data_IF_822497869044
#
_entry.id   IF_822497869044
#
_cell.length_a   1.000
_cell.length_b   1.000
_cell.length_c   1.000
_cell.angle_alpha   90.00
_cell.angle_beta   90.00
_cell.angle_gamma   90.00
#
_symmetry.space_group_name_H-M   'P 1'
#
loop_
_entity.id
_entity.type
_entity.pdbx_description
1 polymer ?
#
# COMPACT_ATOMS: atom_id res chain seq x y z
N UNK A 1 27.68 -48.07 -27.45
CA UNK A 1 25.74 -47.96 -26.98
C UNK A 1 24.96 -49.20 -26.77
N UNK A 2 25.34 -49.91 -27.81
CA UNK A 2 24.94 -51.26 -28.08
C UNK A 2 25.15 -52.12 -27.07
N UNK A 3 26.11 -52.35 -26.89
CA UNK A 3 26.30 -53.06 -25.51
C UNK A 3 26.23 -52.79 -24.24
N UNK A 4 25.96 -51.29 -23.79
CA UNK A 4 25.93 -50.63 -22.91
C UNK A 4 24.52 -51.05 -22.86
N UNK A 5 23.55 -51.04 -23.59
CA UNK A 5 21.66 -51.53 -23.63
C UNK A 5 21.53 -52.98 -23.33
N UNK A 6 22.51 -53.88 -23.59
CA UNK A 6 22.79 -55.15 -23.31
C UNK A 6 22.73 -55.62 -22.12
N UNK A 7 23.69 -55.14 -21.72
CA UNK A 7 23.95 -54.98 -20.12
C UNK A 7 23.01 -54.73 -19.48
N UNK A 8 22.68 -53.39 -19.37
CA UNK A 8 21.09 -53.06 -18.64
C UNK A 8 20.10 -54.33 -18.98
N UNK A 9 19.90 -54.67 -19.85
CA UNK A 9 18.63 -55.78 -20.38
C UNK A 9 18.61 -56.76 -19.56
N UNK A 10 20.24 -57.64 -19.17
CA UNK A 10 20.21 -59.05 -18.68
C UNK A 10 20.55 -59.04 -17.18
N UNK A 11 21.03 -58.04 -16.60
CA UNK A 11 21.16 -57.66 -15.08
C UNK A 11 20.16 -56.90 -14.23
N UNK A 12 19.35 -58.13 -13.92
CA UNK A 12 18.02 -57.59 -12.98
C UNK A 12 18.35 -56.54 -12.15
N UNK A 13 20.00 -56.59 -11.60
CA UNK A 13 20.01 -55.59 -9.96
C UNK A 13 20.83 -53.97 -10.73
N UNK A 14 21.27 -54.16 -11.57
CA UNK A 14 21.40 -52.97 -12.74
C UNK A 14 20.11 -52.15 -13.27
N UNK A 15 19.08 -52.80 -13.34
CA UNK A 15 17.84 -52.66 -13.87
C UNK A 15 16.96 -51.87 -12.95
N UNK A 16 17.45 -52.24 -11.20
CA UNK A 16 16.76 -51.40 -10.38
C UNK A 16 17.49 -50.65 -9.89
N UNK A 17 18.59 -50.34 -9.83
CA UNK A 17 19.66 -49.15 -9.75
C UNK A 17 19.19 -47.81 -10.52
N UNK A 18 19.21 -48.45 -11.91
CA UNK A 18 19.06 -47.47 -12.85
C UNK A 18 17.49 -46.73 -12.80
N UNK A 19 16.64 -48.19 -12.52
CA UNK A 19 14.99 -47.43 -12.60
C UNK A 19 15.08 -46.18 -11.03
N UNK A 20 15.64 -46.46 -10.12
CA UNK A 20 15.82 -45.85 -8.55
C UNK A 20 16.68 -44.46 -9.01
N UNK A 21 17.28 -44.61 -9.79
CA UNK A 21 18.22 -43.19 -9.66
C UNK A 21 17.58 -42.49 -10.99
N UNK A 22 17.23 -42.89 -11.53
CA UNK A 22 16.27 -42.44 -13.14
C UNK A 22 14.66 -42.11 -12.42
N UNK A 23 14.19 -42.18 -11.67
CA UNK A 23 13.10 -41.80 -10.31
C UNK A 23 13.27 -40.47 -9.41
N UNK A 24 14.14 -40.52 -9.01
CA UNK A 24 14.68 -39.42 -7.94
C UNK A 24 15.01 -38.54 -9.05
N UNK A 25 16.02 -38.50 -10.59
CA UNK A 25 16.15 -37.52 -10.90
C UNK A 25 14.38 -36.89 -11.62
N UNK A 26 13.92 -37.67 -11.73
CA UNK A 26 12.46 -37.28 -12.68
C UNK A 26 11.32 -36.71 -11.33
N UNK A 27 11.64 -37.51 -10.09
CA UNK A 27 11.18 -36.76 -8.95
C UNK A 27 11.65 -35.31 -8.89
N UNK A 28 12.43 -35.00 -9.10
CA UNK A 28 12.95 -33.59 -8.80
C UNK A 28 12.91 -32.36 -9.98
N UNK A 29 13.22 -33.09 -10.85
CA UNK A 29 12.66 -32.28 -12.22
C UNK A 29 11.10 -32.06 -12.32
N UNK A 30 10.42 -33.08 -12.05
CA UNK A 30 8.73 -32.90 -11.85
C UNK A 30 8.23 -31.61 -10.55
N UNK A 31 9.31 -31.69 -9.36
CA UNK A 31 8.99 -30.96 -8.24
C UNK A 31 9.55 -29.63 -8.22
N UNK A 32 10.53 -29.30 -8.77
CA UNK A 32 10.83 -27.85 -9.56
C UNK A 32 10.15 -27.10 -10.57
N UNK A 33 9.63 -27.93 -12.12
CA UNK A 33 8.18 -27.47 -12.32
C UNK A 33 6.97 -27.29 -11.98
N UNK A 34 6.89 -27.84 -10.98
CA UNK A 34 5.71 -27.57 -10.16
C UNK A 34 5.62 -26.26 -9.33
N UNK A 35 6.98 -26.17 -8.53
CA UNK A 35 7.36 -24.56 -8.07
C UNK A 35 7.48 -24.08 -8.92
N UNK A 36 7.71 -23.66 -9.82
CA UNK A 36 7.93 -22.58 -11.34
C UNK A 36 6.65 -21.96 -11.30
N UNK A 37 5.82 -23.20 -11.38
CA UNK A 37 3.99 -23.15 -12.42
C UNK A 37 3.27 -22.69 -10.96
N UNK A 38 3.30 -22.87 -9.65
CA UNK A 38 2.47 -22.39 -8.45
C UNK A 38 3.29 -21.05 -8.17
N UNK A 39 4.43 -20.75 -8.96
CA UNK A 39 4.90 -19.54 -8.80
C UNK A 39 4.40 -18.32 -9.75
N UNK A 40 4.07 -18.59 -10.51
CA UNK A 40 4.07 -18.30 -11.55
C UNK A 40 1.79 -18.05 -11.43
N UNK A 41 1.17 -19.02 -10.86
CA UNK A 41 0.03 -19.31 -10.87
C UNK A 41 -0.31 -18.39 -9.39
N UNK A 42 0.53 -18.02 -8.37
CA UNK A 42 -0.01 -17.56 -7.13
C UNK A 42 0.39 -15.79 -7.79
N UNK A 43 1.05 -15.67 -8.46
CA UNK A 43 1.35 -14.19 -9.08
C UNK A 43 0.37 -13.79 -9.95
N UNK A 44 -0.61 -14.42 -10.65
CA UNK A 44 -1.80 -14.19 -11.33
C UNK A 44 -2.51 -13.87 -10.31
N UNK A 45 -3.02 -14.94 -9.58
CA UNK A 45 -4.28 -14.76 -8.29
C UNK A 45 -3.47 -13.40 -7.34
N UNK A 46 -2.62 -13.36 -7.30
CA UNK A 46 -2.47 -12.31 -6.32
C UNK A 46 -2.83 -10.71 -7.22
N UNK A 47 -2.32 -10.48 -8.91
CA UNK A 47 -3.26 -9.35 -9.49
C UNK A 47 -4.39 -9.47 -9.76
N UNK A 48 -5.35 -10.64 -9.50
CA UNK A 48 -5.90 -10.81 -9.82
C UNK A 48 -7.16 -10.47 -8.67
N UNK A 49 -6.73 -10.72 -7.22
CA UNK A 49 -7.07 -10.55 -6.20
C UNK A 49 -7.10 -8.65 -5.72
N UNK A 50 -5.99 -7.82 -6.45
CA UNK A 50 -5.41 -6.89 -6.51
C UNK A 50 -6.84 -5.80 -7.41
N UNK A 51 -6.96 -6.44 -7.93
CA UNK A 51 -7.93 -6.09 -8.93
C UNK A 51 -8.97 -5.98 -8.62
N UNK A 52 -9.81 -7.17 -8.28
CA UNK A 52 -10.98 -7.18 -7.37
C UNK A 52 -10.91 -6.32 -6.04
N UNK A 53 -9.83 -6.07 -5.41
CA UNK A 53 -10.09 -5.38 -4.36
C UNK A 53 -10.76 -3.34 -5.02
N UNK A 54 -9.86 -3.28 -6.02
CA UNK A 54 -9.79 -1.82 -6.13
C UNK A 54 -11.41 -2.34 -7.19
N UNK A 55 -11.93 -3.01 -7.28
CA UNK A 55 -13.28 -3.19 -7.65
C UNK A 55 -14.19 -3.30 -6.96
N UNK A 56 -14.32 -3.19 -6.11
CA UNK A 56 -14.50 -3.98 -4.65
C UNK A 56 -14.76 -2.31 -3.43
N UNK A 57 -13.80 -1.61 -3.88
CA UNK A 57 -13.18 -0.45 -3.12
C UNK A 57 -13.93 0.62 -4.00
N UNK A 58 -13.93 0.56 -5.10
CA UNK A 58 -14.81 1.58 -6.01
C UNK A 58 -16.48 1.53 -5.99
N UNK A 59 -16.40 0.26 -5.66
CA UNK A 59 -17.87 0.27 -5.37
C UNK A 59 -18.61 0.76 -4.47
N UNK A 60 -17.90 -0.03 -3.26
CA UNK A 60 -17.97 0.49 -1.76
C UNK A 60 -18.29 2.54 -2.01
N UNK A 61 -17.56 3.04 -2.46
CA UNK A 61 -17.62 4.39 -2.64
C UNK A 61 -19.18 5.02 -3.10
N UNK A 62 -19.28 4.16 -4.06
CA UNK A 62 -20.42 4.38 -4.72
C UNK A 62 -21.75 3.76 -4.16
N UNK A 63 -21.80 2.71 -3.36
CA UNK A 63 -22.85 2.64 -2.40
C UNK A 63 -22.87 3.39 -1.37
N UNK A 64 -21.80 3.95 -0.82
CA UNK A 64 -21.97 5.31 0.44
C UNK A 64 -22.24 6.63 -0.25
N UNK A 65 -22.35 7.21 -1.58
CA UNK A 65 -23.16 8.11 -1.90
C UNK A 65 -24.38 7.91 -1.72
N UNK A 66 -24.54 6.88 -2.90
CA UNK A 66 -26.14 6.49 -3.11
C UNK A 66 -26.69 6.48 -1.56
N UNK A 67 -25.96 6.11 -0.54
CA UNK A 67 -27.10 5.58 0.90
C UNK A 67 -26.79 7.74 1.30
N UNK A 68 -26.03 8.35 1.43
CA UNK A 68 -26.29 9.71 1.35
C UNK A 68 -27.12 10.49 1.21
N UNK A 69 -27.27 10.59 -0.22
CA UNK A 69 -28.14 11.40 -1.38
C UNK A 69 -29.34 10.30 -0.90
N UNK A 70 -30.13 9.24 -0.79
CA UNK A 70 -31.11 9.08 0.09
C UNK A 70 -31.67 9.32 0.91
N UNK A 71 -30.80 9.89 2.24
CA UNK A 71 -31.14 10.30 3.27
C UNK A 71 -31.07 11.72 3.00
N UNK A 72 -30.80 12.60 2.13
CA UNK A 72 -31.01 14.25 1.80
C UNK A 72 -32.33 14.27 1.14
N UNK A 73 -33.19 13.25 0.63
CA UNK A 73 -34.39 13.35 -0.60
C UNK A 73 -34.39 13.88 -1.90
N UNK A 74 -32.82 13.98 -1.68
CA UNK A 74 -32.60 14.28 -3.36
C UNK A 74 -31.48 13.28 -4.42
N UNK A 75 -32.62 12.66 -5.42
CA UNK A 75 -32.37 11.89 -6.36
C UNK A 75 -31.18 12.83 -6.99
N UNK A 76 -29.98 12.67 -7.14
CA UNK A 76 -29.00 12.88 -7.58
C UNK A 76 -28.43 12.05 -8.67
N UNK A 77 -29.20 11.35 -10.06
CA UNK A 77 -28.72 10.19 -10.58
C UNK A 77 -27.50 10.21 -11.25
N UNK A 78 -26.81 10.89 -11.16
CA UNK A 78 -25.32 10.93 -11.76
C UNK A 78 -23.88 11.68 -10.61
N UNK A 79 -23.99 11.06 -9.32
CA UNK A 79 -23.59 11.24 -8.65
C UNK A 79 -21.99 10.63 -8.67
N UNK A 80 -20.76 11.78 -8.82
CA UNK A 80 -19.56 11.25 -9.23
C UNK A 80 -19.13 10.88 -7.72
N UNK A 81 -18.21 9.75 -7.41
CA UNK A 81 -17.79 9.19 -6.54
C UNK A 81 -16.65 9.78 -6.25
N UNK A 82 -16.70 10.59 -4.29
CA UNK A 82 -15.95 11.65 -4.12
C UNK A 82 -14.33 10.89 -4.25
N UNK A 83 -13.75 9.63 -3.85
CA UNK A 83 -12.65 9.04 -4.25
C UNK A 83 -12.74 7.58 -5.09
N UNK A 84 -11.95 7.88 -5.96
CA UNK A 84 -11.33 6.24 -6.79
C UNK A 84 -10.31 5.71 -6.86
N UNK A 85 -10.11 4.35 -6.66
CA UNK A 85 -8.80 4.17 -6.85
C UNK A 85 -8.03 3.61 -8.27
N UNK A 86 -6.91 3.36 -8.69
CA UNK A 86 -6.35 2.85 -9.40
C UNK A 86 -5.17 1.99 -8.98
N UNK A 87 -5.38 0.75 -9.58
CA UNK A 87 -4.27 0.49 -8.94
C UNK A 87 -2.63 -0.03 -9.44
N UNK A 88 -1.79 0.05 -8.97
CA UNK A 88 -0.30 0.06 -9.26
C UNK A 88 0.62 -0.80 -9.43
N UNK A 89 1.36 -1.17 -9.51
CA UNK A 89 2.32 -2.51 -9.12
C UNK A 89 3.90 -1.34 -8.97
N UNK A 90 4.62 -1.92 -7.82
CA UNK A 90 5.69 -1.38 -7.44
C UNK A 90 7.04 -2.24 -8.51
N UNK A 91 7.53 -1.03 -9.46
CA UNK A 91 8.65 -1.63 -9.67
C UNK A 91 10.63 -1.62 -9.85
N UNK A 92 9.94 -0.45 -8.67
CA UNK A 92 11.41 -0.03 -7.74
C UNK A 92 10.95 0.81 -6.89
N UNK A 93 11.90 0.44 -5.64
CA UNK A 93 12.10 0.93 -4.33
C UNK A 93 12.85 1.29 -3.59
N UNK A 94 13.22 2.30 -2.74
CA UNK A 94 14.44 2.16 -1.56
C UNK A 94 13.97 2.45 -0.40
N UNK A 95 14.64 1.55 0.51
CA UNK A 95 14.24 1.81 2.04
C UNK A 95 15.24 1.98 2.83
N UNK A 96 16.87 2.41 2.48
CA UNK A 96 17.86 2.65 3.62
C UNK A 96 18.16 4.02 3.43
N UNK A 97 17.30 4.92 2.39
CA UNK A 97 18.16 6.20 2.42
C UNK A 97 17.27 7.05 3.20
N UNK A 98 17.84 8.41 3.53
CA UNK A 98 16.81 9.10 4.70
C UNK A 98 15.56 9.89 3.36
N UNK A 99 15.96 9.68 1.91
CA UNK A 99 14.68 10.08 1.47
C UNK A 99 15.05 9.39 0.52
N UNK A 100 13.93 8.15 0.41
CA UNK A 100 13.37 7.14 0.32
C UNK A 100 12.18 7.07 -1.09
N UNK A 101 12.40 6.34 -1.77
CA UNK A 101 10.99 6.85 -3.15
C UNK A 101 10.75 5.65 -3.52
N UNK A 102 9.29 5.29 -4.14
CA UNK A 102 8.88 4.03 -4.38
C UNK A 102 8.98 4.27 -5.99
N UNK A 103 8.48 3.76 -7.37
CA UNK A 103 8.49 4.07 -8.59
C UNK A 103 7.51 2.88 -8.82
N UNK A 104 6.38 3.81 -9.48
CA UNK A 104 4.80 2.49 -9.78
C UNK A 104 4.77 2.63 -11.45
N UNK A 105 4.20 1.52 -11.79
CA UNK A 105 4.53 0.90 -13.57
C UNK A 105 2.81 2.02 -14.19
N UNK A 106 2.31 2.64 -13.52
CA UNK A 106 1.42 3.69 -13.48
C UNK A 106 2.07 5.19 -13.83
N UNK A 107 1.61 5.99 -14.22
CA UNK A 107 1.99 7.35 -15.13
C UNK A 107 0.38 8.22 -15.18
N UNK A 108 1.33 9.26 -15.93
CA UNK A 108 -0.05 10.03 -16.65
C UNK A 108 -0.86 9.82 -17.53
N UNK A 109 -0.76 8.69 -17.69
CA UNK A 109 -1.34 7.74 -19.35
C UNK A 109 -3.00 7.09 -18.22
N UNK A 110 -2.42 7.00 -17.05
CA UNK A 110 -3.44 5.58 -16.41
C UNK A 110 -3.90 6.71 -15.75
N UNK A 111 -4.37 8.25 -15.50
CA UNK A 111 -4.88 8.83 -14.84
C UNK A 111 -4.19 9.44 -13.42
N UNK A 112 -2.91 8.88 -13.43
CA UNK A 112 -2.28 9.46 -12.10
C UNK A 112 -1.67 11.19 -12.20
N UNK A 113 -1.93 11.63 -11.38
CA UNK A 113 -1.15 13.04 -11.05
C UNK A 113 -0.85 13.12 -9.88
N UNK A 114 0.60 14.37 -9.62
CA UNK A 114 0.87 14.88 -8.54
C UNK A 114 -0.11 14.98 -7.37
N UNK A 115 0.35 14.77 -6.17
CA UNK A 115 -0.04 14.94 -4.86
C UNK A 115 -1.24 14.18 -4.80
N UNK A 116 -1.38 12.75 -5.77
CA UNK A 116 -2.23 11.72 -5.21
C UNK A 116 -1.64 10.95 -4.00
N UNK A 117 -2.49 10.32 -3.56
CA UNK A 117 -2.37 9.43 -2.41
C UNK A 117 -2.00 8.28 -2.74
N UNK A 118 -1.19 7.08 -1.75
CA UNK A 118 -1.02 5.99 -1.98
C UNK A 118 -1.08 5.28 -1.10
N UNK A 119 -2.04 4.42 -1.09
CA UNK A 119 -2.43 2.94 0.32
C UNK A 119 -2.19 1.95 -0.76
N UNK A 120 -2.02 1.26 0.32
CA UNK A 120 -2.08 -0.36 0.16
C UNK A 120 -3.32 -0.96 0.82
N UNK A 121 -3.50 -2.35 0.84
CA UNK A 121 -4.45 -3.09 1.74
C UNK A 121 -4.25 -2.27 3.23
N UNK A 122 -3.19 -2.97 3.57
CA UNK A 122 -2.48 -2.40 5.03
C UNK A 122 -2.87 -1.01 5.75
N UNK A 123 -2.56 0.16 5.06
CA UNK A 123 -2.45 1.48 5.36
C UNK A 123 -1.97 2.26 4.22
N UNK A 124 -1.91 3.64 4.70
CA UNK A 124 -1.18 4.42 3.65
C UNK A 124 0.20 4.37 3.20
N UNK A 125 0.60 4.58 1.86
CA UNK A 125 2.15 4.14 1.52
C UNK A 125 2.81 5.39 1.82
N UNK A 126 2.12 6.47 0.93
CA UNK A 126 3.20 7.86 0.91
C UNK A 126 2.18 8.60 -0.24
N UNK A 127 2.84 9.65 -1.34
CA UNK A 127 2.33 10.40 -1.82
C UNK A 127 2.64 10.99 -3.77
N UNK A 128 2.40 10.68 -4.56
CA UNK A 128 2.72 10.97 -5.92
C UNK A 128 3.33 12.45 -5.92
N UNK A 129 4.81 12.25 -6.20
CA UNK A 129 5.42 13.22 -5.94
C UNK A 129 6.25 13.93 -7.50
N UNK A 130 6.13 13.11 -8.92
CA UNK A 130 6.70 13.02 -10.09
C UNK A 130 5.99 11.70 -10.91
N UNK A 131 6.26 12.11 -11.74
CA UNK A 131 5.10 11.30 -13.13
C UNK A 131 5.47 11.32 -14.43
N UNK A 132 5.89 10.41 -15.35
CA UNK A 132 5.97 10.37 -16.55
C UNK A 132 4.50 9.91 -17.16
N UNK A 133 4.66 9.84 -18.71
CA UNK A 133 3.57 9.34 -19.30
C UNK A 133 3.22 7.98 -18.59
N UNK A 134 3.89 6.94 -18.29
CA UNK A 134 4.11 5.29 -18.24
C UNK A 134 4.22 5.52 -16.48
N UNK A 135 4.70 5.99 -15.89
CA UNK A 135 5.47 5.74 -14.42
C UNK A 135 5.16 6.32 -13.45
N UNK A 136 5.15 6.64 -12.15
CA UNK A 136 4.98 7.71 -11.24
C UNK A 136 6.13 7.44 -9.95
N UNK A 137 6.43 8.22 -9.59
CA UNK A 137 7.20 8.64 -8.41
C UNK A 137 6.94 8.94 -6.96
N UNK A 138 6.46 7.91 -6.47
CA UNK A 138 6.10 8.34 -4.87
C UNK A 138 7.52 8.56 -3.62
N UNK A 139 6.87 9.19 -3.05
CA UNK A 139 7.46 9.38 -1.77
C UNK A 139 6.39 8.74 -0.46
N UNK A 140 6.94 8.01 0.09
CA UNK A 140 6.46 7.24 1.05
C UNK A 140 6.32 7.60 2.06
N UNK A 141 5.88 7.13 3.22
CA UNK A 141 6.17 7.67 5.22
C UNK A 141 7.62 7.79 5.11
N UNK A 142 8.10 6.62 5.24
CA UNK A 142 9.45 6.52 5.59
C UNK A 142 10.32 6.86 4.32
N UNK A 143 10.35 8.19 4.25
CA UNK A 143 11.06 9.95 3.50
C UNK A 143 11.22 10.88 4.56
N UNK A 144 12.30 11.17 4.67
CA UNK A 144 11.92 12.89 6.06
C UNK A 144 11.39 14.01 5.58
N UNK A 145 11.47 14.26 4.40
CA UNK A 145 10.11 15.71 3.98
C UNK A 145 8.85 14.47 3.60
N UNK A 146 8.47 13.45 3.51
CA UNK A 146 6.99 13.07 4.30
C UNK A 146 6.66 13.67 5.53
N UNK A 147 4.91 14.54 5.33
CA UNK A 147 4.43 14.86 6.09
C UNK A 147 2.88 13.99 5.67
N UNK A 148 2.26 13.47 7.15
CA UNK A 148 0.71 13.21 6.13
C UNK A 148 0.07 13.87 7.59
N UNK A 149 -0.91 14.61 7.32
CA UNK A 149 -2.37 14.61 8.82
C UNK A 149 -2.77 13.31 8.83
N UNK A 150 -2.50 13.29 10.17
CA UNK A 150 -3.05 11.59 11.01
C UNK A 150 -4.18 12.23 12.72
N UNK A 151 -4.36 11.22 12.87
CA UNK A 151 -5.57 11.06 14.05
C UNK A 151 -5.24 10.32 14.72
N UNK A 152 -5.48 9.92 16.32
CA UNK A 152 -6.08 9.26 16.94
C UNK A 152 -7.13 8.93 16.50
N UNK A 153 -7.67 7.53 16.62
CA UNK A 153 -8.93 6.99 16.01
C UNK A 153 -9.99 7.42 17.32
N UNK A 154 -9.49 6.95 18.23
CA UNK A 154 -10.28 7.00 19.50
C UNK A 154 -10.91 8.30 20.10
N UNK A 155 -10.11 9.27 19.90
CA UNK A 155 -10.29 10.73 20.48
C UNK A 155 -10.95 12.00 19.10
N UNK A 156 -10.03 11.65 17.94
CA UNK A 156 -10.23 12.51 16.87
C UNK A 156 -8.92 13.65 17.00
N UNK A 157 -8.20 13.52 17.57
CA UNK A 157 -7.11 14.63 17.52
C UNK A 157 -5.95 14.25 16.94
N UNK A 158 -5.90 15.38 16.49
CA UNK A 158 -5.23 15.30 14.97
C UNK A 158 -3.60 15.91 14.95
N UNK A 159 -2.32 15.11 14.38
CA UNK A 159 -1.09 15.92 14.13
C UNK A 159 -0.41 15.53 13.15
N UNK A 160 0.71 15.81 12.93
CA UNK A 160 1.78 15.79 11.54
C UNK A 160 2.82 14.17 12.08
N UNK A 161 2.39 13.38 11.27
CA UNK A 161 3.27 11.95 10.90
C UNK A 161 4.37 12.50 10.24
N UNK A 162 5.79 12.13 10.70
CA UNK A 162 6.83 12.50 10.33
C UNK A 162 7.83 11.45 10.52
N UNK A 163 8.30 10.66 9.92
CA UNK A 163 9.55 9.84 9.67
C UNK A 163 10.95 10.24 10.20
N UNK A 164 11.75 9.76 11.16
CA UNK A 164 13.02 11.00 11.81
C UNK A 164 14.12 9.96 10.68
N UNK A 165 13.84 9.12 9.42
CA UNK A 165 15.11 8.37 8.78
C UNK A 165 15.72 7.43 9.59
N UNK A 166 15.58 6.71 10.11
CA UNK A 166 16.37 5.80 11.44
C UNK A 166 15.77 4.50 11.19
N UNK A 167 14.41 4.32 11.27
CA UNK A 167 14.15 2.98 10.87
C UNK A 167 12.92 3.09 10.60
N UNK A 168 12.46 2.13 9.42
CA UNK A 168 11.30 2.33 8.32
C UNK A 168 9.98 1.13 8.77
N UNK A 169 10.24 1.19 10.17
CA UNK A 169 8.90 0.07 10.70
C UNK A 169 7.76 1.48 11.40
N UNK A 170 8.93 2.91 11.95
CA UNK A 170 8.34 3.63 12.94
C UNK A 170 8.14 4.97 12.04
N UNK A 171 7.10 6.01 12.49
CA UNK A 171 7.27 7.01 12.36
C UNK A 171 6.75 7.93 13.78
N UNK A 172 6.59 8.89 13.75
CA UNK A 172 6.37 10.11 14.48
C UNK A 172 5.21 10.52 14.44
N UNK A 173 4.43 10.72 15.45
CA UNK A 173 3.22 11.81 15.28
C UNK A 173 3.39 12.73 16.08
N UNK A 174 3.48 14.28 15.92
CA UNK A 174 3.70 15.23 16.56
C UNK A 174 2.78 16.18 16.53
N UNK A 175 2.60 17.30 17.21
CA UNK A 175 1.64 18.54 17.71
C UNK A 175 0.44 17.76 18.15
N UNK A 176 0.39 16.77 18.93
CA UNK A 176 -0.45 16.34 20.01
C UNK A 176 -0.31 17.16 21.29
N UNK A 177 -1.41 17.72 22.02
CA UNK A 177 -1.57 18.24 23.27
C UNK A 177 -0.81 17.26 24.33
N UNK A 178 -0.35 17.82 25.32
CA UNK A 178 0.38 16.45 26.71
C UNK A 178 -1.27 16.50 27.15
N UNK A 179 -2.00 17.01 27.16
CA UNK A 179 -3.35 16.70 27.57
C UNK A 179 -3.83 15.42 27.11
N UNK A 180 -4.01 15.06 26.44
CA UNK A 180 -4.98 14.23 25.24
C UNK A 180 -4.30 12.59 25.73
N UNK A 181 -5.53 11.99 25.98
CA UNK A 181 -4.80 10.51 26.84
C UNK A 181 -4.70 10.08 25.32
N UNK A 182 -3.50 9.42 25.46
CA UNK A 182 -2.89 8.36 24.32
C UNK A 182 -2.14 6.96 25.22
N UNK A 183 -2.76 5.56 24.48
CA UNK A 183 -2.33 4.90 25.18
C UNK A 183 -1.64 4.10 24.47
N UNK A 184 -0.96 2.68 24.24
CA UNK A 184 0.05 1.82 23.03
C UNK A 184 -1.64 1.15 22.95
N UNK A 185 -1.22 0.92 21.57
CA UNK A 185 -2.09 0.48 20.87
C UNK A 185 -2.98 0.44 20.45
N UNK A 186 -3.13 2.14 20.31
CA UNK A 186 -4.15 2.73 20.22
C UNK A 186 -3.85 2.83 18.43
N UNK A 187 -5.17 3.07 17.85
CA UNK A 187 -4.93 3.14 16.04
C UNK A 187 -4.43 4.82 15.97
N UNK A 188 -3.90 4.78 14.97
CA UNK A 188 -3.45 5.84 14.41
C UNK A 188 -3.95 6.00 12.60
N UNK A 189 -4.93 6.92 12.32
CA UNK A 189 -5.54 6.66 10.77
C UNK A 189 -5.53 8.07 10.25
N UNK A 190 -5.70 8.27 8.54
CA UNK A 190 -5.72 9.68 8.01
C UNK A 190 -6.89 10.29 8.83
N UNK A 191 -6.52 11.97 8.81
CA UNK A 191 -6.94 12.24 9.34
C UNK A 191 -8.89 13.22 8.34
N UNK A 192 -8.72 13.10 7.19
CA UNK A 192 -9.58 13.56 6.35
C UNK A 192 -9.38 15.01 6.28
N UNK A 193 -8.72 15.67 6.71
CA UNK A 193 -7.96 17.22 6.61
C UNK A 193 -7.57 17.58 5.51
N UNK A 194 -6.76 16.71 4.91
CA UNK A 194 -6.42 17.08 3.49
C UNK A 194 -6.94 16.30 2.48
N UNK A 195 -7.06 16.89 1.73
CA UNK A 195 -7.36 16.92 -0.02
C UNK A 195 -7.04 15.48 -0.59
N UNK A 196 -6.28 14.66 0.27
CA UNK A 196 -5.34 13.71 -0.59
C UNK A 196 -5.81 12.13 -0.27
N UNK A 197 -5.93 12.14 1.32
CA UNK A 197 -6.48 10.56 1.72
C UNK A 197 -7.96 10.95 2.00
N UNK A 198 -8.71 9.58 1.90
CA UNK A 198 -10.22 9.80 2.48
C UNK A 198 -9.69 9.80 4.19
N UNK A 199 -10.25 10.08 5.40
CA UNK A 199 -10.67 9.98 6.50
C UNK A 199 -10.53 8.17 7.25
N UNK A 200 -9.84 7.63 7.92
CA UNK A 200 -10.03 6.69 8.23
C UNK A 200 -8.91 5.57 8.06
N UNK A 201 -8.35 5.78 6.87
CA UNK A 201 -7.04 4.82 6.42
C UNK A 201 -6.30 4.95 7.37
N UNK A 202 -6.08 3.01 7.83
CA UNK A 202 -4.57 2.92 8.81
C UNK A 202 -3.66 3.75 8.54
N UNK A 203 -2.98 4.06 9.19
CA UNK A 203 -1.28 4.58 9.23
C UNK A 203 -0.78 3.64 10.13
N UNK A 204 -0.96 3.45 11.38
CA UNK A 204 -0.51 2.04 12.54
C UNK A 204 -1.02 2.26 13.52
N UNK A 205 -0.08 1.85 14.39
CA UNK A 205 -0.05 1.59 16.08
C UNK A 205 0.48 2.38 16.97
N UNK A 206 0.29 3.38 17.74
CA UNK A 206 0.87 3.57 18.91
C UNK A 206 1.43 2.35 19.47
N UNK A 207 2.66 2.89 19.61
CA UNK A 207 4.14 1.95 20.36
C UNK A 207 4.34 2.71 21.49
N UNK A 208 5.05 3.89 21.73
CA UNK A 208 5.34 4.43 22.75
C UNK A 208 4.80 5.85 22.72
N UNK A 209 4.75 6.39 23.91
CA UNK A 209 4.42 7.95 24.01
C UNK A 209 5.03 8.75 24.80
N UNK A 210 5.70 10.07 24.58
CA UNK A 210 6.72 10.62 25.28
C UNK A 210 6.67 11.71 25.25
N UNK A 211 7.01 12.88 26.20
CA UNK A 211 7.09 14.11 26.16
C UNK A 211 7.76 14.68 25.50
N UNK A 212 7.69 15.65 24.44
CA UNK A 212 8.32 15.75 23.37
C UNK A 212 8.80 17.53 24.10
N UNK A 213 7.97 17.99 24.79
CA UNK A 213 8.10 19.59 25.03
C UNK A 213 6.74 19.78 26.42
N UNK A 214 7.33 20.99 27.11
CA UNK A 214 5.94 21.11 28.13
C UNK A 214 4.23 20.79 27.74
N UNK A 215 4.08 20.78 26.22
CA UNK A 215 3.10 21.23 25.93
C UNK A 215 2.47 20.32 24.82
N UNK A 216 3.20 19.58 24.15
CA UNK A 216 3.46 18.22 23.56
C UNK A 216 3.84 17.10 23.67
N UNK A 217 2.98 15.96 23.15
CA UNK A 217 3.40 14.98 22.59
C UNK A 217 4.38 14.53 21.47
N UNK A 218 5.68 13.41 21.55
CA UNK A 218 5.98 12.69 20.64
C UNK A 218 5.34 11.29 20.62
N UNK A 219 4.71 11.12 19.91
CA UNK A 219 3.87 9.46 19.89
C UNK A 219 4.57 8.86 18.79
N UNK A 220 5.75 7.64 19.17
CA UNK A 220 6.17 6.56 18.46
C UNK A 220 4.89 5.63 17.77
N UNK A 221 4.81 5.71 16.21
CA UNK A 221 3.43 5.10 15.76
C UNK A 221 4.64 3.72 14.97
N UNK A 222 4.30 2.19 15.64
CA UNK A 222 4.57 1.09 14.63
C UNK A 222 3.45 1.38 13.04
N UNK A 223 4.25 1.50 11.98
CA UNK A 223 3.58 1.68 10.56
C UNK A 223 2.95 0.15 10.37
N UNK A 224 1.61 0.37 9.82
CA UNK A 224 0.50 -0.81 9.61
C UNK A 224 1.13 -1.56 8.25
N UNK A 225 1.91 -0.81 7.34
CA UNK A 225 2.09 -1.30 6.20
C UNK A 225 3.76 -1.81 5.93
N UNK A 226 4.41 -2.96 5.86
CA UNK A 226 5.68 -3.48 5.73
C UNK A 226 5.75 -2.81 4.13
N UNK A 227 6.90 -2.17 4.46
CA UNK A 227 7.48 -1.73 3.07
C UNK A 227 8.67 -2.53 2.35
N UNK A 228 9.05 -3.34 3.16
CA UNK A 228 9.91 -4.32 2.19
C UNK A 228 9.08 -5.54 1.91
N UNK A 229 7.88 -5.63 2.12
CA UNK A 229 6.72 -6.47 1.10
C UNK A 229 5.98 -6.04 0.50
N UNK A 230 5.69 -4.81 0.18
CA UNK A 230 4.95 -3.69 -0.48
C UNK A 230 5.04 -4.42 -2.26
N UNK A 231 4.22 -4.76 -2.64
CA UNK A 231 4.03 -5.36 -4.29
C UNK A 231 3.19 -4.44 -5.16
N UNK A 232 1.57 -4.27 -4.78
CA UNK A 232 0.63 -3.36 -5.38
C UNK A 232 -0.14 -2.63 -4.26
N UNK A 233 -0.04 -1.29 -4.96
CA UNK A 233 -0.93 -0.08 -3.86
C UNK A 233 -1.76 0.61 -5.19
N UNK A 234 -2.61 0.99 -4.05
CA UNK A 234 -3.95 1.80 -4.89
C UNK A 234 -3.46 3.57 -4.97
N UNK A 235 -3.74 3.75 -6.41
CA UNK A 235 -3.31 5.49 -6.27
C UNK A 235 -4.45 5.93 -5.74
N UNK A 236 -5.15 7.19 -5.40
CA UNK A 236 -6.05 7.20 -4.56
C UNK A 236 -7.06 8.99 -5.16
N UNK A 237 -7.87 8.74 -6.48
CA UNK A 237 -7.64 10.19 -7.07
C UNK A 237 -9.05 11.01 -6.28
N UNK A 238 -9.38 12.22 -5.46
CA UNK A 238 -9.57 12.58 -5.21
C UNK A 238 -10.83 13.75 -6.36
N UNK A 239 -12.11 13.27 -6.80
CA UNK A 239 -12.78 14.26 -7.55
C UNK A 239 -13.09 15.35 -7.25
N UNK A 240 -13.16 15.84 -6.00
CA UNK A 240 -13.35 16.72 -5.51
C UNK A 240 -12.26 18.22 -4.92
N UNK A 241 -10.99 17.35 -5.22
CA UNK A 241 -9.82 18.07 -4.79
C UNK A 241 -9.93 19.61 -5.45
N UNK A 242 -10.15 19.66 -6.61
CA UNK A 242 -9.54 20.91 -7.68
C UNK A 242 -10.82 21.74 -7.05
N UNK A 243 -12.04 21.75 -7.29
CA UNK A 243 -13.38 22.21 -6.53
C UNK A 243 -12.67 22.81 -5.20
N UNK A 244 -12.48 21.97 -4.20
CA UNK A 244 -12.62 22.78 -2.62
C UNK A 244 -11.00 23.51 -2.66
N UNK A 245 -10.05 23.28 -3.36
CA UNK A 245 -9.04 24.20 -3.85
C UNK A 245 -9.14 25.11 -4.32
N UNK A 246 -10.23 25.30 -5.11
CA UNK A 246 -10.78 26.83 -5.88
C UNK A 246 -11.40 27.53 -4.94
N UNK A 247 -11.91 26.76 -4.26
CA UNK A 247 -12.56 27.91 -3.08
C UNK A 247 -12.32 28.55 -1.65
N UNK A 248 -11.02 27.41 -1.66
CA UNK A 248 -10.17 27.88 -0.70
C UNK A 248 -9.11 28.92 -1.14
N UNK A 249 -8.66 29.04 -1.68
CA UNK A 249 -8.21 29.95 -2.86
C UNK A 249 -8.65 31.28 -2.84
N UNK A 250 -9.70 31.46 -3.00
CA UNK A 250 -11.04 33.01 -3.17
C UNK A 250 -10.94 32.95 -1.47
N UNK A 251 -10.74 32.65 -0.41
CA UNK A 251 -10.91 32.97 0.91
C UNK A 251 -9.69 33.35 1.49
N UNK A 252 -8.63 32.71 1.02
CA UNK A 252 -7.19 33.25 1.33
C UNK A 252 -6.65 34.04 0.88
N UNK A 253 -7.25 35.34 0.14
CA UNK A 253 -6.88 35.91 -0.64
C UNK A 253 -7.14 37.28 -0.36
N UNK A 254 -8.16 37.41 1.38
CA UNK A 254 -8.65 38.64 1.88
C UNK A 254 -7.80 38.70 3.08
#
# INVERSE_FOLDING_TARGET
IVSFSLIIRHNEYQRAIFSESASILFGNISAIATDVKNYFRLKETNESLANENILLKNRLEQYELSRDTIVQGTFMQDSIPVYEYIGAKLVNATFNRTKNYLTLDRGLKNGIWKEMGVCSPDGIVGLVQDLSGQFAIVIPLINVDSRISAKIKKNSYSGSLQWDGVDYRYSYLNDIPYHVEVNEGDTIVTSGLSKIFPEGITVGYVESVDKETANFLKIKVRLAVDFKRLDYVYVILNNKKNEQTGLEAINYHE
#
